data_IF_847321616595
#
_entry.id   IF_847321616595
#
_cell.length_a   1.000
_cell.length_b   1.000
_cell.length_c   1.000
_cell.angle_alpha   90.00
_cell.angle_beta   90.00
_cell.angle_gamma   90.00
#
_symmetry.space_group_name_H-M   'P 1'
#
loop_
_entity.id
_entity.type
_entity.pdbx_description
1 polymer ?
#
# COMPACT_ATOMS: atom_id res chain seq x y z
N UNK A 1 44.76 -12.89 -19.00
CA UNK A 1 44.79 -11.53 -18.42
C UNK A 1 43.88 -11.62 -17.06
N UNK A 2 44.46 -10.95 -16.25
CA UNK A 2 44.26 -11.21 -15.01
C UNK A 2 43.41 -10.18 -14.08
N UNK A 3 42.23 -10.63 -14.06
CA UNK A 3 41.78 -9.09 -13.27
C UNK A 3 41.67 -9.31 -12.27
N UNK A 4 42.50 -8.04 -11.69
CA UNK A 4 42.86 -8.04 -10.21
C UNK A 4 41.59 -7.09 -9.77
N UNK A 5 41.24 -8.30 -8.33
CA UNK A 5 40.70 -7.06 -7.54
C UNK A 5 40.56 -5.70 -6.77
N UNK A 6 39.47 -4.87 -7.98
CA UNK A 6 39.56 -3.57 -7.07
C UNK A 6 39.06 -3.02 -5.65
N UNK A 7 39.13 -4.18 -4.77
CA UNK A 7 38.98 -3.86 -3.52
C UNK A 7 37.64 -3.59 -3.14
N UNK A 8 36.53 -4.24 -4.09
CA UNK A 8 35.36 -4.20 -4.15
C UNK A 8 34.64 -5.23 -3.62
N UNK A 9 34.14 -5.72 -2.25
CA UNK A 9 33.77 -6.79 -1.77
C UNK A 9 32.08 -6.72 -2.26
N UNK A 10 32.09 -7.79 -3.37
CA UNK A 10 30.71 -8.16 -3.79
C UNK A 10 29.85 -8.95 -3.08
N UNK A 11 29.47 -8.08 -1.79
CA UNK A 11 28.10 -8.50 -1.30
C UNK A 11 26.52 -8.95 -1.70
N UNK A 12 26.57 -10.35 -1.85
CA UNK A 12 25.12 -10.24 -2.25
C UNK A 12 23.92 -10.20 -1.90
N UNK A 13 23.51 -9.40 -2.36
CA UNK A 13 22.00 -9.13 -2.30
C UNK A 13 21.21 -10.02 -1.52
N UNK A 14 21.47 -9.95 0.06
CA UNK A 14 20.69 -10.71 1.18
C UNK A 14 19.12 -10.68 0.55
N UNK A 15 18.09 -10.77 0.20
CA UNK A 15 16.73 -10.84 0.18
C UNK A 15 16.27 -10.87 1.44
N UNK A 16 16.94 -11.24 2.96
CA UNK A 16 16.58 -10.86 3.90
C UNK A 16 16.98 -9.48 4.68
N UNK A 17 18.23 -8.67 4.03
CA UNK A 17 18.28 -7.41 4.55
C UNK A 17 17.29 -6.85 4.33
N UNK A 18 16.62 -6.45 5.24
CA UNK A 18 15.39 -5.86 5.20
C UNK A 18 15.85 -4.39 5.00
N UNK A 19 15.37 -3.55 4.42
CA UNK A 19 15.17 -2.81 3.32
C UNK A 19 14.54 -1.62 4.58
N UNK A 20 15.06 -1.46 5.77
CA UNK A 20 14.54 -0.65 6.92
C UNK A 20 14.69 1.15 5.94
N UNK A 21 13.39 1.65 6.11
CA UNK A 21 14.03 3.46 5.76
C UNK A 21 14.17 3.27 7.43
N UNK A 22 15.63 4.14 7.60
CA UNK A 22 16.30 5.05 8.70
C UNK A 22 15.34 5.14 9.72
N UNK A 23 14.12 6.15 9.32
CA UNK A 23 13.50 7.53 9.23
C UNK A 23 12.39 6.68 10.86
N UNK A 24 11.87 5.57 9.62
CA UNK A 24 10.71 4.92 10.26
C UNK A 24 10.39 3.66 10.60
N UNK A 25 11.39 2.92 10.30
CA UNK A 25 11.57 1.23 11.21
C UNK A 25 10.99 1.00 10.17
N UNK A 26 9.58 0.86 9.43
CA UNK A 26 8.80 0.52 8.57
C UNK A 26 9.47 -0.44 7.46
N UNK A 27 9.03 -2.48 7.56
CA UNK A 27 9.42 -2.75 6.50
C UNK A 27 9.42 -2.50 5.28
N UNK A 28 9.55 -2.45 4.36
CA UNK A 28 9.13 -1.82 3.03
C UNK A 28 8.95 -3.33 2.78
N UNK A 29 9.04 -3.97 2.67
CA UNK A 29 8.40 -5.61 2.98
C UNK A 29 6.85 -5.37 2.97
N UNK A 30 6.07 -4.93 3.74
CA UNK A 30 5.00 -4.90 4.67
C UNK A 30 4.71 -3.90 3.25
N UNK A 31 4.94 -2.56 2.92
CA UNK A 31 4.57 -1.62 1.66
C UNK A 31 4.69 -2.58 0.14
N UNK A 32 5.49 -3.50 0.05
CA UNK A 32 5.54 -4.28 -1.00
C UNK A 32 4.05 -5.62 -1.24
N UNK A 33 4.18 -5.85 -0.02
CA UNK A 33 2.95 -7.16 -0.11
C UNK A 33 2.13 -6.33 0.27
N UNK A 34 1.42 -5.37 0.73
CA UNK A 34 0.43 -4.37 0.58
C UNK A 34 -0.21 -3.95 -0.80
N UNK A 35 0.45 -3.45 -1.36
CA UNK A 35 0.42 -3.09 -3.01
C UNK A 35 0.69 -4.24 -4.11
N UNK A 36 0.93 -5.58 -3.44
CA UNK A 36 0.61 -6.88 -4.38
C UNK A 36 -0.71 -7.50 -3.87
N UNK A 37 -1.65 -7.38 -3.07
CA UNK A 37 -2.20 -7.80 -2.59
C UNK A 37 -3.70 -6.90 -2.88
N UNK A 38 -3.13 -5.42 -2.72
CA UNK A 38 -3.83 -4.42 -3.80
C UNK A 38 -3.99 -4.48 -5.20
N UNK A 39 -3.03 -5.08 -5.92
CA UNK A 39 -3.06 -5.40 -7.13
C UNK A 39 -4.32 -6.34 -7.86
N UNK A 40 -3.77 -7.78 -6.56
CA UNK A 40 -4.46 -8.71 -6.94
C UNK A 40 -6.19 -8.46 -6.74
N UNK A 41 -6.81 -7.78 -6.20
CA UNK A 41 -7.98 -7.12 -5.63
C UNK A 41 -8.52 -5.67 -6.89
N UNK A 42 -7.66 -5.58 -7.62
CA UNK A 42 -8.48 -5.04 -8.88
C UNK A 42 -8.51 -5.86 -10.12
N UNK A 43 -10.13 -5.84 -10.69
CA UNK A 43 -10.08 -6.75 -11.98
C UNK A 43 -8.79 -6.57 -13.03
N UNK A 44 -8.49 -7.66 -13.80
CA UNK A 44 -7.48 -7.61 -14.95
C UNK A 44 -8.36 -6.12 -15.80
N UNK A 45 -9.69 -6.05 -16.34
CA UNK A 45 -10.19 -5.71 -17.20
C UNK A 45 -9.93 -3.77 -17.19
N UNK A 46 -8.48 -3.77 -17.70
CA UNK A 46 -8.11 -1.98 -17.55
C UNK A 46 -7.37 -1.84 -16.77
N UNK A 47 -6.46 -1.29 -16.98
CA UNK A 47 -5.22 -0.77 -16.21
C UNK A 47 -5.39 0.73 -16.56
N UNK A 48 -6.24 1.14 -16.36
CA UNK A 48 -6.58 2.33 -16.25
C UNK A 48 -5.94 3.96 -14.78
N UNK A 49 -5.11 4.33 -15.80
CA UNK A 49 -4.06 4.98 -14.21
C UNK A 49 -4.87 5.96 -13.51
N UNK A 50 -5.74 6.82 -13.89
CA UNK A 50 -6.89 7.33 -13.34
C UNK A 50 -7.15 6.19 -11.51
N UNK A 51 -7.92 5.45 -12.24
CA UNK A 51 -8.47 4.45 -11.20
C UNK A 51 -7.28 4.17 -10.09
N UNK A 52 -6.40 4.52 -9.83
CA UNK A 52 -5.47 3.71 -9.26
C UNK A 52 -5.34 4.20 -7.51
N UNK A 53 -5.51 5.63 -7.69
CA UNK A 53 -5.93 5.94 -6.40
C UNK A 53 -6.97 5.53 -6.11
N UNK A 54 -8.20 5.44 -6.25
CA UNK A 54 -9.50 5.00 -6.22
C UNK A 54 -9.42 3.95 -5.36
N UNK A 55 -8.82 3.10 -6.58
CA UNK A 55 -8.87 1.33 -6.06
C UNK A 55 -7.56 1.16 -5.04
N UNK A 56 -6.62 1.59 -4.73
CA UNK A 56 -5.87 1.69 -3.49
C UNK A 56 -6.09 2.02 -2.48
N UNK A 57 -7.31 3.29 -2.10
CA UNK A 57 -7.97 3.78 -0.92
C UNK A 57 -9.36 2.60 -0.84
N UNK A 58 -9.63 2.29 -1.72
CA UNK A 58 -10.75 1.39 -1.90
C UNK A 58 -10.22 0.25 -1.30
N UNK A 59 -8.81 -0.12 -1.46
CA UNK A 59 -8.81 -1.57 -0.65
C UNK A 59 -8.23 -1.65 0.80
N UNK A 60 -7.57 -0.28 1.21
CA UNK A 60 -6.85 -0.01 2.35
C UNK A 60 -7.94 0.02 3.25
N UNK A 61 -9.73 1.17 2.82
CA UNK A 61 -10.47 1.26 3.72
C UNK A 61 -11.02 0.10 3.65
N UNK A 62 -10.56 -0.94 2.82
CA UNK A 62 -11.70 -2.95 2.94
C UNK A 62 -10.87 -3.38 4.44
N UNK A 63 -9.31 -2.78 4.04
CA UNK A 63 -8.72 -3.82 5.05
C UNK A 63 -8.97 -3.48 6.51
N UNK A 64 -8.77 -2.11 6.36
CA UNK A 64 -8.91 -1.59 7.61
C UNK A 64 -10.55 -2.34 8.50
N UNK A 65 -11.59 -1.62 7.36
CA UNK A 65 -12.64 -2.47 8.05
C UNK A 65 -12.67 -3.92 8.47
N UNK A 66 -12.02 -4.98 7.65
CA UNK A 66 -11.97 -6.06 8.24
C UNK A 66 -11.24 -6.14 9.62
N UNK A 67 -10.14 -5.43 9.49
CA UNK A 67 -8.83 -5.47 10.68
C UNK A 67 -10.03 -5.39 11.73
N UNK A 68 -11.21 -4.20 12.16
CA UNK A 68 -11.70 -3.59 12.79
C UNK A 68 -13.19 -4.34 13.01
N UNK A 69 -13.67 -5.48 12.39
CA UNK A 69 -15.05 -6.13 12.60
C UNK A 69 -15.71 -5.15 11.99
N UNK A 70 -15.96 -4.22 11.15
CA UNK A 70 -16.47 -3.35 10.63
C UNK A 70 -17.73 -3.79 9.27
N UNK A 71 -18.51 -3.35 9.46
CA UNK A 71 -19.11 -3.61 7.80
C UNK A 71 -18.59 -2.29 7.28
N UNK A 72 -18.08 -2.14 6.26
CA UNK A 72 -17.36 -1.04 5.42
C UNK A 72 -18.22 -0.48 4.43
N UNK A 73 -19.85 -1.03 4.00
CA UNK A 73 -20.73 0.01 3.43
C UNK A 73 -20.93 0.89 4.36
N UNK A 74 -21.01 -0.01 5.71
CA UNK A 74 -21.92 0.85 6.79
C UNK A 74 -20.98 2.30 7.50
N UNK A 75 -20.05 1.91 7.27
CA UNK A 75 -18.84 3.05 7.67
C UNK A 75 -18.66 4.13 6.82
N UNK A 76 -18.71 3.58 5.33
CA UNK A 76 -18.45 4.32 4.27
C UNK A 76 -19.78 5.27 4.28
N UNK A 77 -20.93 4.79 3.96
CA UNK A 77 -22.03 5.80 4.61
C UNK A 77 -22.15 6.86 5.58
N UNK A 78 -21.23 6.19 6.94
CA UNK A 78 -21.20 6.91 7.51
C UNK A 78 -20.20 8.04 7.93
N UNK A 79 -18.93 8.08 7.20
CA UNK A 79 -17.94 8.65 7.09
C UNK A 79 -18.58 10.05 5.71
N UNK A 80 -19.26 9.33 4.49
CA UNK A 80 -19.45 10.51 3.35
C UNK A 80 -20.92 11.32 4.48
N UNK A 81 -21.98 10.76 5.26
CA UNK A 81 -22.62 11.46 5.43
C UNK A 81 -21.77 12.84 6.72
N UNK A 82 -20.34 12.70 7.45
CA UNK A 82 -20.16 13.46 8.36
C UNK A 82 -19.64 14.47 7.14
N UNK A 83 -18.89 14.12 6.16
CA UNK A 83 -18.41 14.73 5.19
C UNK A 83 -19.21 15.96 4.47
N UNK A 84 -20.25 15.20 4.33
CA UNK A 84 -21.25 16.35 2.90
C UNK A 84 -21.90 17.09 4.02
N UNK A 85 -22.54 16.95 5.23
CA UNK A 85 -23.22 17.50 6.36
C UNK A 85 -22.74 18.57 7.05
N UNK A 86 -21.38 18.30 7.07
CA UNK A 86 -19.72 19.31 7.64
C UNK A 86 -20.48 20.72 6.51
N UNK A 87 -20.49 20.30 5.28
CA UNK A 87 -20.35 21.20 4.58
C UNK A 87 -22.27 22.07 4.26
N UNK A 88 -23.22 21.54 4.17
CA UNK A 88 -24.35 22.21 4.68
C UNK A 88 -24.62 23.44 5.38
N UNK A 89 -24.67 24.45 4.89
CA UNK A 89 -25.13 25.72 6.40
C UNK A 89 -26.25 25.30 7.03
N UNK A 90 -26.43 25.25 7.98
CA UNK A 90 -27.59 25.06 8.82
C UNK A 90 -29.15 26.34 8.79
#
# INVERSE_FOLDING_TARGET
MDKRDEGYEHMSVNHSLNFKDLGSGVHTNGIKSSWHAAKSSMSSAGWVKHHIAGNLARYMFNRRCRELKMDATLEFFRLAGQLHNATLPS
#
